data_IF_788806739559
#
_entry.id   IF_788806739559
#
_cell.length_a   1.000
_cell.length_b   1.000
_cell.length_c   1.000
_cell.angle_alpha   90.00
_cell.angle_beta   90.00
_cell.angle_gamma   90.00
#
_symmetry.space_group_name_H-M   'P 1'
#
loop_
_entity.id
_entity.type
_entity.pdbx_description
1 polymer ?
#
# COMPACT_ATOMS: atom_id res chain seq x y z
N UNK A 1 -2.16 4.83 12.88
CA UNK A 1 -2.14 3.10 13.16
C UNK A 1 -3.30 2.92 13.97
N UNK A 2 -4.19 1.72 14.41
CA UNK A 2 -4.56 1.55 14.91
C UNK A 2 -4.94 0.32 15.61
N UNK A 3 -4.58 0.00 16.77
CA UNK A 3 -4.48 -1.67 17.53
C UNK A 3 -5.54 -2.20 18.07
N UNK A 4 -6.85 -2.48 18.55
CA UNK A 4 -6.98 -3.24 19.35
C UNK A 4 -6.85 -4.67 19.28
N UNK A 5 -6.90 -5.31 20.54
CA UNK A 5 -6.33 -6.71 20.37
C UNK A 5 -6.80 -7.21 19.16
N UNK A 6 -7.91 -7.23 18.85
CA UNK A 6 -8.42 -8.01 17.64
C UNK A 6 -8.39 -7.47 16.32
N UNK A 7 -7.95 -6.65 16.04
CA UNK A 7 -7.83 -5.34 14.48
C UNK A 7 -6.82 -5.22 14.49
N UNK A 8 -6.35 -5.45 13.28
CA UNK A 8 -5.17 -4.60 12.73
C UNK A 8 -5.02 -4.14 11.18
N UNK A 9 -4.34 -3.19 10.55
CA UNK A 9 -4.33 -2.57 9.12
C UNK A 9 -3.42 -3.50 8.44
N UNK A 10 -4.04 -4.15 7.96
CA UNK A 10 -3.52 -5.47 6.33
C UNK A 10 -3.13 -4.50 5.69
N UNK A 11 -3.38 -3.34 5.29
CA UNK A 11 -2.72 -2.56 4.18
C UNK A 11 -2.90 -1.30 4.53
N UNK A 12 -2.45 -0.25 3.44
CA UNK A 12 -2.87 0.89 3.55
C UNK A 12 -2.76 1.50 1.98
N UNK A 13 -3.76 2.71 1.84
CA UNK A 13 -3.50 2.60 0.31
C UNK A 13 -3.90 4.04 0.38
N UNK A 14 -2.72 5.16 -0.64
CA UNK A 14 -3.34 6.43 -0.20
C UNK A 14 -2.61 7.36 -1.59
N UNK A 15 -3.98 8.39 -2.27
CA UNK A 15 -3.43 9.45 -2.85
C UNK A 15 -2.92 10.22 -2.62
N UNK A 16 -2.14 11.01 -2.86
CA UNK A 16 -1.57 12.26 -2.51
C UNK A 16 -1.00 13.28 -4.01
N UNK A 17 -2.24 14.11 -3.83
CA UNK A 17 -1.96 15.09 -4.81
C UNK A 17 -1.66 16.28 -4.40
N UNK A 18 -0.79 16.60 -5.54
CA UNK A 18 0.23 18.04 -5.11
C UNK A 18 0.27 18.75 -6.08
N UNK A 19 -0.51 20.24 -6.11
CA UNK A 19 -0.27 20.85 -7.17
C UNK A 19 0.94 22.31 -7.42
N UNK A 20 1.70 21.59 -5.80
CA UNK A 20 2.83 22.77 -6.45
C UNK A 20 3.12 23.45 -4.72
N UNK A 21 2.05 23.52 -4.21
CA UNK A 21 1.78 24.56 -2.79
C UNK A 21 1.47 23.86 -1.83
N UNK A 22 0.19 22.90 -2.38
CA UNK A 22 -1.04 22.50 -1.24
C UNK A 22 -1.16 20.98 -1.58
N UNK A 23 -1.21 20.27 -0.67
CA UNK A 23 -1.12 18.65 -0.75
C UNK A 23 -2.54 18.04 -0.06
N UNK A 24 -2.99 17.53 -0.67
CA UNK A 24 -4.29 16.47 -0.36
C UNK A 24 -3.80 14.85 -0.25
N UNK A 25 -3.99 13.91 0.55
CA UNK A 25 -3.86 13.00 0.97
C UNK A 25 -4.87 12.00 1.22
N UNK A 26 -5.66 11.31 0.19
CA UNK A 26 -6.71 10.98 0.27
C UNK A 26 -6.75 9.44 0.47
N UNK A 27 -6.98 8.37 1.77
CA UNK A 27 -6.41 6.95 2.26
C UNK A 27 -7.39 6.50 2.71
N UNK A 28 -7.43 5.21 2.32
CA UNK A 28 -8.27 4.11 2.56
C UNK A 28 -7.35 3.10 3.37
N UNK A 29 -7.41 2.84 4.62
CA UNK A 29 -6.93 1.71 5.13
C UNK A 29 -7.83 0.55 5.55
N UNK A 30 -7.07 -0.75 4.79
CA UNK A 30 -8.06 -2.39 4.66
C UNK A 30 -7.11 -2.74 6.32
N UNK A 31 -8.86 -2.94 7.28
CA UNK A 31 -8.63 -3.89 7.66
C UNK A 31 -9.23 -5.36 8.14
N UNK A 32 -8.55 -6.17 9.05
CA UNK A 32 -8.71 -7.24 9.57
C UNK A 32 -10.33 -7.30 9.74
N UNK A 33 -11.21 -7.59 9.57
CA UNK A 33 -12.41 -7.34 10.00
C UNK A 33 -12.97 -8.17 11.60
N UNK A 34 -13.59 -7.01 12.39
CA UNK A 34 -14.34 -7.38 13.58
C UNK A 34 -14.46 -6.43 14.81
N UNK A 35 -14.16 -5.38 14.38
CA UNK A 35 -13.89 -3.77 15.60
C UNK A 35 -15.77 -3.48 15.35
N UNK A 36 -16.53 -4.03 16.05
CA UNK A 36 -17.66 -2.58 16.36
C UNK A 36 -17.19 -0.83 17.10
N UNK A 37 -15.56 -1.20 17.12
CA UNK A 37 -15.07 -0.04 17.73
C UNK A 37 -13.74 0.13 16.78
N UNK A 38 -13.90 0.97 15.74
CA UNK A 38 -12.49 1.51 15.10
C UNK A 38 -12.31 2.92 15.07
N UNK A 39 -11.11 2.93 15.76
CA UNK A 39 -10.59 4.24 16.02
C UNK A 39 -8.79 4.57 15.77
N UNK A 40 -8.70 5.15 14.86
CA UNK A 40 -7.44 5.64 14.33
C UNK A 40 -6.41 6.62 14.62
N UNK A 41 -4.92 7.21 14.79
CA UNK A 41 -4.87 8.06 15.18
C UNK A 41 -3.35 8.57 13.68
N UNK A 42 -3.72 9.67 13.33
CA UNK A 42 -2.69 9.91 12.53
C UNK A 42 -2.24 11.15 12.65
N UNK A 43 -0.61 11.76 12.07
CA UNK A 43 -0.35 13.03 12.12
C UNK A 43 -0.98 14.28 10.98
N UNK A 44 -1.04 14.96 11.13
CA UNK A 44 -1.40 16.16 10.50
C UNK A 44 -0.78 17.72 10.36
N UNK A 45 -0.60 18.27 9.40
CA UNK A 45 -0.35 19.86 10.06
C UNK A 45 -1.21 20.58 10.10
N UNK A 46 -0.51 21.89 11.40
CA UNK A 46 -1.78 22.51 11.67
C UNK A 46 -2.22 23.02 10.44
N UNK A 47 -3.77 23.14 10.46
CA UNK A 47 -4.75 23.79 10.27
C UNK A 47 -5.17 23.08 8.55
N UNK A 48 -4.79 21.64 8.88
CA UNK A 48 -5.36 20.41 7.86
C UNK A 48 -7.24 20.83 7.72
N UNK A 49 -7.20 20.68 6.51
CA UNK A 49 -8.86 20.58 5.64
C UNK A 49 -9.04 19.03 6.08
N UNK A 50 -10.36 18.74 6.54
CA UNK A 50 -10.88 16.92 6.92
C UNK A 50 -12.15 16.86 5.88
N UNK A 51 -11.97 16.14 5.22
CA UNK A 51 -13.62 16.04 4.62
C UNK A 51 -13.56 14.47 3.38
N UNK A 52 -14.70 13.75 3.23
CA UNK A 52 -14.61 12.61 2.77
C UNK A 52 -13.76 12.52 1.45
N UNK A 53 -13.16 11.46 0.90
CA UNK A 53 -12.44 11.47 -0.17
C UNK A 53 -13.35 10.43 -1.13
N UNK A 54 -12.79 10.07 -2.36
CA UNK A 54 -13.53 9.64 -3.39
C UNK A 54 -12.84 8.23 -3.29
N UNK A 55 -13.59 6.70 -3.13
CA UNK A 55 -13.39 5.51 -3.56
C UNK A 55 -13.11 5.57 -4.86
N UNK A 56 -13.70 5.99 -5.65
CA UNK A 56 -13.35 5.73 -7.29
C UNK A 56 -12.49 6.10 -7.63
N UNK A 57 -11.40 7.41 -6.99
CA UNK A 57 -10.04 7.94 -7.29
C UNK A 57 -9.39 6.62 -7.32
N UNK A 58 -9.35 6.15 -6.24
CA UNK A 58 -8.13 5.22 -5.72
C UNK A 58 -8.12 4.20 -6.43
N UNK A 59 -9.46 3.86 -7.09
CA UNK A 59 -10.22 2.22 -8.03
C UNK A 59 -9.25 2.56 -8.99
N UNK A 60 -9.84 3.86 -9.95
CA UNK A 60 -9.54 4.52 -10.85
C UNK A 60 -7.92 4.64 -11.32
N UNK A 61 -7.03 5.27 -10.28
CA UNK A 61 -5.72 5.36 -10.49
C UNK A 61 -4.59 3.97 -10.17
N UNK A 62 -5.48 3.10 -9.42
CA UNK A 62 -5.16 1.70 -9.71
C UNK A 62 -5.39 0.88 -10.11
N UNK A 63 -6.34 1.08 -11.61
CA UNK A 63 -6.76 1.00 -12.58
C UNK A 63 -5.61 0.91 -13.92
N UNK A 64 -5.36 1.92 -13.74
CA UNK A 64 -4.11 2.85 -14.75
C UNK A 64 -3.10 2.29 -14.40
N UNK A 65 -2.60 1.90 -13.14
CA UNK A 65 -1.27 1.59 -12.62
C UNK A 65 -1.29 -0.09 -12.68
N UNK A 66 -1.78 -0.61 -13.04
CA UNK A 66 -1.78 -2.69 -13.27
C UNK A 66 -0.69 -2.65 -14.04
N UNK A 67 0.03 -3.43 -13.56
CA UNK A 67 1.16 -4.03 -14.27
C UNK A 67 1.21 -4.99 -15.59
N UNK A 68 1.68 -4.78 -16.58
CA UNK A 68 1.39 -5.24 -17.96
C UNK A 68 1.50 -6.49 -17.59
N UNK A 69 0.96 -7.78 -18.08
CA UNK A 69 1.63 -9.07 -18.23
C UNK A 69 2.09 -9.37 -19.39
N UNK A 70 3.06 -9.96 -19.38
CA UNK A 70 3.58 -10.99 -20.15
C UNK A 70 3.79 -12.50 -19.82
N UNK A 71 3.68 -13.16 -21.08
CA UNK A 71 3.49 -14.51 -21.00
C UNK A 71 4.95 -14.97 -21.89
N UNK A 72 5.72 -15.62 -20.79
CA UNK A 72 6.66 -16.13 -21.37
C UNK A 72 7.00 -17.84 -21.65
N UNK A 73 7.15 -18.42 -22.43
CA UNK A 73 7.24 -19.67 -22.77
C UNK A 73 8.25 -20.25 -22.43
N UNK A 74 8.36 -20.79 -20.94
CA UNK A 74 9.37 -21.97 -20.17
C UNK A 74 9.06 -23.46 -20.45
N UNK A 75 10.00 -24.21 -21.09
CA UNK A 75 10.39 -25.49 -21.51
C UNK A 75 11.27 -26.20 -20.07
N UNK A 76 11.93 -25.21 -18.88
CA UNK A 76 12.43 -26.07 -18.09
C UNK A 76 11.21 -26.55 -16.62
N UNK A 77 11.62 -27.90 -16.43
CA UNK A 77 10.94 -28.31 -14.80
C UNK A 77 11.62 -27.49 -13.70
N UNK A 78 10.72 -26.90 -12.87
CA UNK A 78 11.31 -26.47 -11.70
C UNK A 78 10.48 -27.70 -10.63
N UNK A 79 10.86 -27.39 -9.07
CA UNK A 79 10.31 -28.26 -8.55
C UNK A 79 10.48 -27.19 -6.94
N UNK A 80 9.22 -27.39 -6.07
CA UNK A 80 8.14 -26.09 -5.23
C UNK A 80 9.30 -26.16 -4.46
N UNK A 81 9.66 -24.91 -3.28
CA UNK A 81 10.00 -24.58 -2.46
C UNK A 81 9.10 -24.18 -1.30
N UNK A 82 9.44 -24.01 -0.12
CA UNK A 82 8.42 -24.17 1.15
C UNK A 82 8.67 -23.00 2.23
N UNK A 83 7.82 -22.65 2.85
CA UNK A 83 7.45 -21.61 3.83
C UNK A 83 7.71 -21.34 4.88
N UNK A 84 7.79 -20.04 5.89
CA UNK A 84 7.83 -20.38 6.93
C UNK A 84 7.72 -18.41 7.72
N UNK A 85 6.93 -18.46 9.15
CA UNK A 85 6.79 -17.22 9.75
C UNK A 85 7.20 -17.04 10.94
N UNK A 86 7.24 -16.36 11.36
CA UNK A 86 7.25 -15.41 13.14
C UNK A 86 6.82 -14.03 13.50
N UNK A 87 6.70 -14.04 14.67
CA UNK A 87 5.57 -12.76 15.34
C UNK A 87 6.11 -12.77 16.90
N UNK A 88 6.09 -11.48 17.42
CA UNK A 88 5.42 -10.83 18.26
C UNK A 88 6.08 -10.02 19.74
N UNK A 89 5.72 -8.98 19.96
CA UNK A 89 5.19 -8.56 21.28
C UNK A 89 6.11 -7.46 22.17
N UNK A 90 5.75 -6.70 23.21
CA UNK A 90 4.51 -6.23 23.49
C UNK A 90 5.19 -4.88 24.76
N UNK A 91 4.56 -3.65 24.93
CA UNK A 91 3.82 -3.06 26.19
C UNK A 91 4.92 -1.66 26.67
N UNK A 92 4.53 -0.91 26.96
CA UNK A 92 3.43 0.55 27.55
C UNK A 92 3.86 1.20 28.56
N UNK A 93 3.98 2.01 28.79
CA UNK A 93 2.80 2.95 29.26
C UNK A 93 2.87 4.31 30.02
N UNK A 94 2.51 5.58 30.06
CA UNK A 94 1.43 6.80 31.18
C UNK A 94 2.64 7.80 30.77
N UNK A 95 1.65 8.81 30.94
CA UNK A 95 0.27 9.98 31.02
C UNK A 95 0.89 11.28 31.67
N UNK A 96 0.46 12.38 30.56
CA UNK A 96 -0.21 13.84 31.27
C UNK A 96 -0.13 14.78 29.72
N UNK A 97 -1.46 15.92 30.41
CA UNK A 97 -2.52 16.77 29.91
C UNK A 97 -2.36 16.60 28.34
N UNK A 98 -3.38 17.21 27.71
CA UNK A 98 -3.69 17.77 25.90
C UNK A 98 -4.51 18.82 26.15
N UNK A 99 -4.43 19.27 24.81
CA UNK A 99 -5.73 20.56 24.41
C UNK A 99 -6.40 19.44 23.16
N UNK A 100 -7.78 20.09 23.38
CA UNK A 100 -8.58 19.79 22.65
C UNK A 100 -8.58 21.13 21.11
N UNK A 101 -8.19 21.65 20.15
CA UNK A 101 -8.12 22.31 19.09
C UNK A 101 -10.02 22.50 18.67
N UNK A 102 -10.24 21.11 17.83
CA UNK A 102 -11.84 21.34 17.10
C UNK A 102 -12.10 19.57 17.26
N UNK A 103 -13.44 19.63 17.35
CA UNK A 103 -14.00 18.22 16.80
C UNK A 103 -15.07 18.66 15.79
N UNK A 104 -14.98 17.51 15.27
CA UNK A 104 -15.73 17.69 13.73
C UNK A 104 -16.33 16.54 13.46
N UNK A 105 -17.56 16.60 12.85
CA UNK A 105 -18.08 14.78 11.99
C UNK A 105 -18.03 14.83 11.01
N UNK A 106 -17.01 14.14 10.05
CA UNK A 106 -17.06 13.91 9.02
C UNK A 106 -17.47 12.64 8.54
N UNK A 107 -18.48 12.42 7.23
CA UNK A 107 -19.31 11.27 7.02
C UNK A 107 -19.71 10.50 8.16
N UNK A 108 -19.10 9.26 7.94
CA UNK A 108 -19.18 7.82 9.39
C UNK A 108 -18.27 8.37 10.58
N UNK A 109 -17.08 9.75 10.56
CA UNK A 109 -16.02 9.55 11.58
C UNK A 109 -16.29 11.05 12.16
N UNK A 110 -16.43 10.76 13.65
CA UNK A 110 -15.70 11.76 14.37
C UNK A 110 -14.14 11.40 14.63
N UNK A 111 -13.90 13.09 14.04
CA UNK A 111 -12.27 13.51 14.18
C UNK A 111 -12.28 14.80 15.25
N UNK A 112 -11.36 14.70 16.57
CA UNK A 112 -10.68 15.33 17.21
C UNK A 112 -9.47 15.59 16.92
N UNK A 113 -9.23 16.82 16.45
CA UNK A 113 -7.60 17.34 16.41
C UNK A 113 -7.02 18.15 17.92
N UNK A 114 -6.18 17.43 18.29
CA UNK A 114 -5.65 16.88 19.06
C UNK A 114 -4.10 18.29 19.22
N UNK A 115 -3.68 19.08 19.75
CA UNK A 115 -2.57 19.96 20.15
C UNK A 115 -1.92 19.77 21.30
N UNK A 116 -0.64 20.13 21.46
CA UNK A 116 -0.08 20.00 23.05
C UNK A 116 1.76 20.22 22.49
N UNK A 117 2.42 20.21 23.42
CA UNK A 117 3.73 20.49 23.65
C UNK A 117 4.51 19.09 24.08
N UNK A 118 3.55 18.08 25.05
CA UNK A 118 4.02 16.77 25.51
C UNK A 118 3.11 16.12 25.04
N UNK A 119 3.94 15.07 24.03
CA UNK A 119 2.87 13.44 23.89
C UNK A 119 2.71 13.04 24.96
N UNK A 120 3.18 12.62 26.06
CA UNK A 120 2.76 11.71 27.09
C UNK A 120 1.69 12.37 27.65
N UNK A 121 0.98 13.71 28.32
CA UNK A 121 -0.23 13.83 28.24
C UNK A 121 -0.94 13.76 26.66
N UNK A 122 -0.67 13.59 25.50
CA UNK A 122 -1.68 13.45 24.61
C UNK A 122 -2.05 12.31 24.73
N UNK A 123 -1.07 11.31 24.71
CA UNK A 123 -1.30 9.56 25.10
C UNK A 123 -2.60 9.53 26.38
N UNK A 124 -2.23 10.43 27.43
CA UNK A 124 -3.21 10.55 28.49
C UNK A 124 -4.66 10.61 28.29
N UNK A 125 -4.86 11.58 27.29
CA UNK A 125 -6.19 12.18 26.72
C UNK A 125 -6.49 11.54 25.92
N UNK A 126 -5.91 10.28 25.24
CA UNK A 126 -6.75 9.02 23.89
C UNK A 126 -7.32 8.21 25.10
N UNK A 127 -6.42 8.00 25.80
CA UNK A 127 -7.07 6.96 26.82
C UNK A 127 -8.02 7.47 27.98
N UNK A 128 -8.16 8.55 28.41
CA UNK A 128 -9.02 9.03 28.80
C UNK A 128 -10.52 9.42 27.93
N UNK A 129 -10.91 9.66 26.68
CA UNK A 129 -11.63 9.70 25.65
C UNK A 129 -11.83 7.73 24.72
N UNK A 130 -11.21 7.17 25.83
CA UNK A 130 -11.79 5.70 25.33
C UNK A 130 -10.62 5.26 23.90
N UNK A 131 -9.89 6.06 23.05
CA UNK A 131 -9.30 5.73 22.58
C UNK A 131 -8.13 4.53 23.49
N UNK A 132 -7.81 3.03 22.47
CA UNK A 132 -6.49 2.13 22.93
C UNK A 132 -5.55 3.40 23.31
N UNK A 133 -4.63 2.38 24.62
CA UNK A 133 -3.53 3.30 25.12
C UNK A 133 -2.53 2.83 23.96
N UNK A 134 -1.98 3.37 24.01
CA UNK A 134 -0.96 3.68 22.55
C UNK A 134 0.19 4.28 23.53
N UNK A 135 0.93 4.54 24.61
CA UNK A 135 2.07 4.91 25.42
C UNK A 135 3.50 4.84 24.50
N UNK A 136 3.56 3.66 24.17
CA UNK A 136 4.18 2.54 22.73
C UNK A 136 4.45 4.25 22.11
N UNK A 137 4.01 4.99 21.66
CA UNK A 137 3.42 6.34 20.56
C UNK A 137 4.29 7.50 21.10
N UNK A 138 4.48 7.81 22.03
CA UNK A 138 4.87 8.78 22.87
C UNK A 138 6.13 9.55 22.02
N UNK A 139 6.96 8.71 21.82
CA UNK A 139 8.11 9.26 21.02
C UNK A 139 7.84 9.67 19.45
N UNK A 140 7.15 8.69 18.70
CA UNK A 140 6.87 9.19 17.53
C UNK A 140 5.86 10.57 17.43
N UNK A 141 5.21 10.84 18.32
CA UNK A 141 4.05 11.56 18.66
C UNK A 141 5.38 13.32 18.61
N UNK A 142 5.67 12.82 20.03
CA UNK A 142 6.63 14.22 20.33
C UNK A 142 7.19 14.83 18.45
N UNK A 143 8.00 13.85 18.25
CA UNK A 143 8.86 13.72 16.61
C UNK A 143 7.92 15.50 15.80
N UNK A 144 6.64 14.72 15.61
CA UNK A 144 5.67 15.19 15.13
C UNK A 144 5.09 16.58 15.57
N UNK A 145 4.84 16.88 16.97
CA UNK A 145 4.53 17.97 17.92
C UNK A 145 5.60 19.18 17.46
N UNK A 146 7.10 18.63 17.91
CA UNK A 146 8.06 19.25 17.77
C UNK A 146 8.69 19.77 16.54
N UNK A 147 7.59 19.80 14.98
CA UNK A 147 7.28 20.14 13.60
C UNK A 147 6.18 20.55 13.88
N UNK A 148 5.80 21.07 15.08
CA UNK A 148 4.16 21.95 14.98
C UNK A 148 2.95 21.19 14.70
N UNK A 149 2.86 19.96 14.28
CA UNK A 149 2.08 19.04 13.35
C UNK A 149 1.19 18.96 15.00
N UNK A 150 -0.23 18.59 14.33
CA UNK A 150 -1.63 18.24 15.42
C UNK A 150 -1.18 16.24 15.26
N UNK A 151 -2.19 15.92 16.14
CA UNK A 151 -2.54 14.45 16.47
C UNK A 151 -4.30 14.54 16.12
N UNK A 152 -4.42 13.92 14.98
CA UNK A 152 -6.23 14.03 14.35
C UNK A 152 -6.20 12.55 15.40
N UNK A 153 -7.29 12.30 16.26
CA UNK A 153 -7.79 11.25 16.92
C UNK A 153 -9.40 10.99 15.79
N UNK A 154 -9.53 9.87 14.93
CA UNK A 154 -10.55 9.29 14.42
C UNK A 154 -11.62 7.97 14.77
N UNK A 155 -12.51 8.44 15.03
CA UNK A 155 -13.44 6.78 15.57
C UNK A 155 -14.75 7.16 14.78
N UNK A 156 -15.21 6.19 14.51
CA UNK A 156 -16.89 5.63 13.91
C UNK A 156 -17.54 7.00 14.57
N UNK A 157 -18.38 7.07 13.93
CA UNK A 157 -19.75 7.57 14.59
C UNK A 157 -20.66 6.58 15.18
N UNK A 158 -21.30 6.86 16.62
CA UNK A 158 -21.96 5.47 16.93
C UNK A 158 -23.22 5.16 16.14
N UNK A 159 -23.67 6.27 15.28
CA UNK A 159 -24.93 5.58 14.40
C UNK A 159 -24.37 4.73 13.22
N UNK A 160 -22.43 5.08 12.64
CA UNK A 160 -22.02 4.36 11.85
C UNK A 160 -21.70 3.09 12.56
N UNK A 161 -21.36 3.11 13.69
CA UNK A 161 -20.38 1.61 14.25
C UNK A 161 -21.79 0.92 14.29
N UNK A 162 -23.17 1.15 14.38
CA UNK A 162 -24.22 0.28 14.19
C UNK A 162 -24.55 -0.59 12.97
N UNK A 163 -23.95 0.30 12.00
CA UNK A 163 -23.99 -0.38 10.42
C UNK A 163 -22.85 -1.34 10.40
N UNK A 164 -23.21 -2.92 9.98
CA UNK A 164 -22.58 -3.45 9.43
C UNK A 164 -21.61 -3.06 8.02
N UNK A 165 -20.36 -2.43 8.47
CA UNK A 165 -20.15 -2.55 7.00
C UNK A 165 -19.34 -3.59 6.35
N UNK A 166 -20.19 -4.09 6.00
CA UNK A 166 -19.92 -5.48 4.33
C UNK A 166 -18.65 -5.01 3.30
N UNK A 167 -18.71 -3.21 2.98
CA UNK A 167 -18.13 -2.70 2.47
C UNK A 167 -16.78 -2.03 3.35
N UNK A 168 -15.59 -1.70 2.52
CA UNK A 168 -14.24 -0.91 2.96
C UNK A 168 -15.28 0.56 3.53
N UNK A 169 -14.47 0.83 5.05
CA UNK A 169 -14.74 2.35 5.13
C UNK A 169 -14.37 3.26 4.47
N UNK A 170 -15.12 4.45 3.97
CA UNK A 170 -14.72 5.37 2.69
C UNK A 170 -13.61 6.06 3.47
N UNK A 171 -13.19 6.67 2.06
CA UNK A 171 -11.73 7.54 2.29
C UNK A 171 -11.47 8.60 3.25
N UNK A 172 -10.54 9.11 3.53
CA UNK A 172 -10.98 10.35 4.08
C UNK A 172 -9.53 11.10 3.45
N UNK A 173 -9.73 12.71 3.27
CA UNK A 173 -9.22 13.10 2.85
C UNK A 173 -8.39 14.21 3.77
N UNK A 174 -7.37 14.62 3.47
CA UNK A 174 -6.42 15.51 4.32
C UNK A 174 -5.65 16.74 3.13
N UNK A 175 -6.30 17.95 3.68
CA UNK A 175 -6.17 19.12 2.51
C UNK A 175 -5.05 20.11 3.10
N UNK A 176 -3.98 20.24 3.07
CA UNK A 176 -2.62 21.26 3.76
C UNK A 176 -1.71 22.06 2.62
N UNK A 177 -1.51 23.28 3.25
CA UNK A 177 -0.52 23.90 2.37
C UNK A 177 0.80 23.27 2.81
N UNK A 178 1.83 23.02 1.91
CA UNK A 178 3.54 22.31 2.17
C UNK A 178 3.95 22.70 0.56
N UNK A 179 5.29 22.85 0.91
CA UNK A 179 6.65 22.83 -0.17
C UNK A 179 6.92 21.81 -0.54
N UNK A 180 7.21 20.72 -0.32
CA UNK A 180 7.13 19.45 -0.39
C UNK A 180 6.16 18.33 0.10
N UNK A 181 5.55 17.56 -1.36
CA UNK A 181 4.70 16.17 -0.12
C UNK A 181 5.39 15.05 0.37
N UNK A 182 4.75 15.19 1.98
CA UNK A 182 4.92 14.28 2.18
C UNK A 182 3.72 13.15 2.61
N UNK A 183 4.15 11.94 3.12
CA UNK A 183 3.26 11.00 3.75
C UNK A 183 3.65 10.33 4.98
N UNK A 184 3.00 10.80 6.03
CA UNK A 184 3.23 10.97 7.38
C UNK A 184 2.85 9.42 7.67
N UNK A 185 4.04 8.40 7.81
CA UNK A 185 3.88 6.81 8.12
C UNK A 185 4.73 6.18 9.33
N UNK A 186 5.50 7.02 9.91
CA UNK A 186 6.34 6.67 11.04
C UNK A 186 5.22 6.50 11.90
N UNK A 187 3.98 6.39 12.20
CA UNK A 187 3.63 5.95 13.48
C UNK A 187 2.90 4.32 13.36
N UNK A 188 3.34 3.74 12.23
CA UNK A 188 3.45 2.99 11.77
C UNK A 188 4.07 1.92 11.96
N UNK A 189 5.59 2.67 12.64
CA UNK A 189 6.59 2.01 13.11
C UNK A 189 6.24 0.95 14.28
N UNK A 190 5.42 1.41 14.87
CA UNK A 190 4.69 0.48 16.24
C UNK A 190 3.68 0.02 15.69
N UNK A 191 3.25 -0.57 14.62
CA UNK A 191 2.12 -1.41 14.34
C UNK A 191 2.45 -2.51 14.49
N UNK A 192 1.07 -4.06 14.79
CA UNK A 192 1.35 -4.96 15.38
C UNK A 192 2.13 -6.09 14.59
N UNK A 193 1.77 -5.98 12.67
CA UNK A 193 1.96 -6.79 12.04
C UNK A 193 2.71 -6.02 10.53
N UNK A 194 3.46 -6.59 9.76
CA UNK A 194 3.46 -6.42 8.71
C UNK A 194 2.52 -5.64 7.74
N UNK A 195 2.49 -4.48 7.08
CA UNK A 195 1.55 -3.75 5.67
C UNK A 195 1.99 -3.74 4.41
N UNK A 196 1.18 -3.50 3.56
CA UNK A 196 1.57 -3.64 2.36
C UNK A 196 0.68 -1.83 2.21
N UNK A 197 2.12 -1.19 1.76
CA UNK A 197 1.50 0.14 1.57
C UNK A 197 1.91 0.33 -0.48
N UNK A 198 0.72 1.27 -0.68
CA UNK A 198 0.67 1.84 -2.27
C UNK A 198 0.65 3.50 -2.18
N UNK A 199 1.35 3.68 -2.58
CA UNK A 199 1.10 5.30 -2.25
C UNK A 199 1.31 5.92 -4.21
N UNK A 200 0.31 6.55 -4.30
CA UNK A 200 -0.03 6.64 -5.70
C UNK A 200 0.07 8.48 -5.86
N UNK A 201 0.92 8.81 -6.63
CA UNK A 201 1.78 10.32 -6.32
C UNK A 201 0.97 11.24 -7.48
N UNK A 202 0.31 11.99 -7.58
CA UNK A 202 -0.53 12.78 -8.50
C UNK A 202 -0.08 14.23 -8.61
N UNK A 203 0.48 14.70 -9.54
CA UNK A 203 1.30 15.92 -10.00
C UNK A 203 1.57 16.60 -10.95
N UNK A 204 2.10 18.12 -11.55
CA UNK A 204 1.79 17.84 -12.72
C UNK A 204 3.35 17.37 -13.36
N UNK A 205 4.34 16.86 -12.74
CA UNK A 205 5.42 16.03 -13.11
C UNK A 205 5.49 14.65 -12.81
N UNK A 206 6.39 13.77 -12.73
CA UNK A 206 6.94 12.63 -12.13
C UNK A 206 7.56 13.01 -10.89
N UNK A 207 7.25 12.48 -9.96
CA UNK A 207 7.47 12.63 -8.62
C UNK A 207 8.16 11.48 -8.15
N UNK A 208 9.56 11.51 -7.76
CA UNK A 208 10.47 10.49 -7.30
C UNK A 208 10.45 10.48 -5.55
N UNK A 209 10.80 9.89 -4.98
CA UNK A 209 11.01 9.98 -3.39
C UNK A 209 12.40 10.36 -3.35
N UNK A 210 12.16 11.72 -2.09
CA UNK A 210 13.29 11.98 -1.80
C UNK A 210 13.64 11.83 -0.37
N UNK A 211 12.72 11.18 0.11
CA UNK A 211 13.03 10.72 1.70
C UNK A 211 12.66 9.28 1.67
N UNK A 212 13.02 8.27 2.12
CA UNK A 212 12.74 6.99 2.16
C UNK A 212 12.11 6.74 3.85
N UNK A 213 11.55 6.43 4.06
CA UNK A 213 10.41 5.98 5.28
C UNK A 213 11.20 4.67 5.90
N UNK A 214 11.43 3.94 4.91
CA UNK A 214 11.75 2.71 5.49
C UNK A 214 12.98 1.99 4.28
N UNK A 215 14.47 2.74 4.47
CA UNK A 215 15.44 2.50 3.71
C UNK A 215 16.06 1.33 3.64
N UNK A 216 15.59 0.12 4.62
CA UNK A 216 16.04 -1.25 4.52
C UNK A 216 14.98 -2.18 3.73
N UNK A 217 13.96 -1.68 3.65
CA UNK A 217 12.44 -1.85 2.78
C UNK A 217 12.40 -1.07 1.67
N UNK A 218 12.94 -0.29 0.83
CA UNK A 218 11.99 0.57 -0.02
C UNK A 218 11.15 0.34 -0.65
N UNK A 219 10.27 1.36 -1.29
CA UNK A 219 8.75 1.14 -1.68
C UNK A 219 9.68 1.21 -3.10
N UNK A 220 8.73 0.27 -4.45
CA UNK A 220 9.15 0.24 -5.54
C UNK A 220 8.25 1.04 -6.49
N UNK A 221 9.15 1.94 -7.57
CA UNK A 221 8.29 2.24 -8.22
C UNK A 221 7.44 1.04 -9.37
N UNK A 222 6.05 1.20 -9.52
CA UNK A 222 5.48 0.20 -9.86
C UNK A 222 5.02 0.62 -11.55
N UNK A 223 4.42 1.99 -11.73
CA UNK A 223 4.23 2.68 -12.58
C UNK A 223 4.68 4.40 -12.89
N UNK A 224 5.18 4.99 -13.32
CA UNK A 224 5.28 6.22 -13.71
C UNK A 224 4.43 6.76 -15.17
N UNK A 225 3.59 7.46 -15.13
CA UNK A 225 3.17 7.44 -16.90
C UNK A 225 1.85 9.09 -16.70
N UNK A 226 1.42 9.57 -17.67
CA UNK A 226 0.05 10.65 -17.53
C UNK A 226 -1.07 10.01 -17.35
N UNK A 227 -2.14 10.24 -16.95
CA UNK A 227 -3.37 9.74 -16.71
C UNK A 227 -4.70 10.71 -16.95
N UNK A 228 -5.52 10.30 -16.34
CA UNK A 228 -7.03 11.23 -16.74
C UNK A 228 -6.81 12.09 -16.15
N UNK A 229 -6.87 13.34 -15.77
CA UNK A 229 -7.16 14.13 -14.67
C UNK A 229 -8.37 13.92 -13.80
N UNK A 230 -8.99 13.77 -14.79
CA UNK A 230 -10.52 12.98 -14.40
C UNK A 230 -10.44 11.48 -13.04
N UNK A 231 -9.63 11.08 -14.03
CA UNK A 231 -9.27 9.81 -12.92
C UNK A 231 -8.34 9.62 -11.50
N UNK A 232 -8.02 10.83 -11.32
CA UNK A 232 -6.72 11.35 -10.19
C UNK A 232 -8.10 12.16 -9.25
N UNK A 233 -9.47 12.53 -10.17
CA UNK A 233 -10.34 12.90 -8.85
C UNK A 233 -10.28 14.58 -9.27
N UNK A 234 -9.69 14.75 -10.21
CA UNK A 234 -10.00 16.76 -10.56
C UNK A 234 -9.93 16.77 -12.08
N UNK A 235 -10.81 18.06 -11.52
CA UNK A 235 -11.73 18.61 -13.08
C UNK A 235 -11.03 18.95 -14.68
N UNK A 236 -9.37 19.70 -13.79
CA UNK A 236 -8.46 19.40 -14.93
C UNK A 236 -7.28 19.31 -14.52
N UNK A 237 -6.14 19.04 -15.06
CA UNK A 237 -4.34 19.14 -14.54
C UNK A 237 -4.18 20.35 -14.50
N UNK A 238 -3.04 20.39 -13.42
CA UNK A 238 -2.36 21.28 -13.24
C UNK A 238 -1.66 22.41 -14.02
N UNK A 239 -1.53 21.69 -15.05
CA UNK A 239 -1.04 22.83 -16.42
C UNK A 239 -2.45 23.58 -16.96
N UNK A 240 -3.87 22.95 -17.12
CA UNK A 240 -5.22 23.45 -17.74
C UNK A 240 -5.44 22.34 -19.47
N UNK A 241 -4.53 21.09 -18.96
CA UNK A 241 -4.94 19.81 -19.67
C UNK A 241 -6.11 18.71 -18.84
N UNK A 242 -6.21 17.85 -19.88
CA UNK A 242 -7.10 16.71 -18.89
C UNK A 242 -6.57 15.94 -18.86
N UNK A 243 -4.50 15.67 -18.66
CA UNK A 243 -4.13 14.79 -18.02
C UNK A 243 -3.16 15.59 -16.98
N UNK A 244 -2.80 14.51 -15.95
CA UNK A 244 -1.93 14.38 -15.10
C UNK A 244 -0.53 13.41 -15.05
N UNK A 245 0.59 13.91 -13.60
CA UNK A 245 1.80 12.61 -14.14
C UNK A 245 0.80 11.44 -12.58
N UNK A 246 1.20 10.43 -13.07
CA UNK A 246 1.28 9.67 -11.31
C UNK A 246 2.34 8.46 -11.35
N UNK A 247 2.88 8.78 -10.35
CA UNK A 247 4.07 8.05 -9.89
C UNK A 247 3.42 6.95 -9.07
N UNK A 248 3.20 5.50 -8.80
CA UNK A 248 2.80 4.80 -8.15
C UNK A 248 3.59 3.74 -7.48
N UNK A 249 3.66 3.77 -6.22
CA UNK A 249 4.88 3.12 -5.41
C UNK A 249 4.04 2.23 -4.83
N UNK A 250 4.38 1.01 -4.42
CA UNK A 250 4.35 -0.03 -3.47
C UNK A 250 5.17 -1.07 -2.97
N UNK A 251 5.18 -1.54 -1.89
CA UNK A 251 5.65 -2.63 -1.15
C UNK A 251 5.11 -2.99 -0.13
N UNK A 252 5.68 -4.00 0.75
CA UNK A 252 5.54 -4.68 2.35
C UNK A 252 6.61 -3.99 2.98
N UNK A 253 6.22 -3.19 4.32
CA UNK A 253 7.12 -2.78 4.84
C UNK A 253 6.47 -3.70 6.48
N UNK A 254 7.60 -3.92 6.94
CA UNK A 254 7.53 -4.55 8.41
C UNK A 254 7.83 -3.09 9.54
N UNK A 255 7.48 -2.86 10.83
CA UNK A 255 6.97 -1.92 11.75
C UNK A 255 8.80 -1.44 11.63
N UNK A 256 9.55 -2.31 12.00
CA UNK A 256 10.69 -2.08 12.63
C UNK A 256 11.85 -1.65 11.79
N UNK A 257 11.21 -1.91 10.45
CA UNK A 257 11.84 -0.79 9.10
C UNK A 257 11.87 0.47 9.19
N UNK A 258 10.64 1.34 9.17
CA UNK A 258 10.00 2.66 9.55
C UNK A 258 11.03 3.49 10.11
N UNK A 259 11.35 3.88 10.30
CA UNK A 259 12.49 5.41 10.57
C UNK A 259 11.73 6.96 10.28
N UNK A 260 10.99 6.86 9.38
CA UNK A 260 10.96 8.43 8.94
C UNK A 260 9.37 8.52 8.15
N UNK A 261 9.22 9.62 7.87
CA UNK A 261 8.32 9.61 6.53
C UNK A 261 8.45 9.70 4.96
N UNK A 262 7.50 9.62 4.46
CA UNK A 262 8.26 9.52 3.02
C UNK A 262 8.00 11.54 2.23
N UNK A 263 8.84 11.42 1.95
CA UNK A 263 8.94 12.56 1.03
C UNK A 263 9.33 12.75 -0.47
N UNK A 264 8.44 13.27 -1.49
CA UNK A 264 8.65 13.71 -2.25
C UNK A 264 9.35 14.75 -3.11
N UNK A 265 9.58 14.45 -4.60
CA UNK A 265 10.68 15.76 -5.09
C UNK A 265 10.14 15.47 -6.09
N UNK A 266 9.92 16.08 -7.63
CA UNK A 266 10.39 16.35 -8.88
C UNK A 266 11.59 15.52 -9.26
N UNK A 267 11.47 14.24 -10.18
CA UNK A 267 12.34 14.12 -10.66
C UNK A 267 13.23 14.50 -11.91
N UNK A 268 14.23 14.14 -12.18
CA UNK A 268 15.08 15.02 -12.86
C UNK A 268 14.49 15.03 -14.58
N UNK A 269 13.64 14.08 -14.57
CA UNK A 269 13.04 14.02 -15.95
C UNK A 269 11.56 13.00 -15.90
N UNK A 270 10.53 13.35 -16.79
CA UNK A 270 9.48 13.04 -17.04
C UNK A 270 9.80 11.38 -17.63
N UNK A 271 9.52 10.29 -17.32
CA UNK A 271 9.85 8.86 -17.82
C UNK A 271 8.79 8.28 -17.56
N UNK A 272 8.34 7.42 -18.68
CA UNK A 272 7.25 7.00 -18.55
C UNK A 272 8.07 4.76 -17.75
N UNK A 273 7.64 4.74 -16.88
CA UNK A 273 7.33 3.58 -16.35
C UNK A 273 6.19 2.27 -16.36
N UNK A 274 6.38 1.07 -16.33
CA UNK A 274 5.17 0.27 -16.04
C UNK A 274 5.72 -1.15 -15.57
N UNK A 275 5.43 -1.26 -14.44
CA UNK A 275 5.81 -2.73 -13.74
C UNK A 275 5.30 -3.95 -14.55
N UNK A 276 6.35 -4.60 -15.21
CA UNK A 276 6.03 -5.91 -16.07
C UNK A 276 5.66 -6.98 -15.36
N UNK A 277 4.64 -8.10 -15.35
CA UNK A 277 5.35 -9.43 -14.56
C UNK A 277 5.08 -10.02 -15.89
N UNK A 278 6.05 -10.98 -15.52
CA UNK A 278 6.13 -12.09 -16.05
C UNK A 278 5.21 -13.68 -15.81
N UNK A 279 4.41 -13.88 -16.85
CA UNK A 279 3.78 -15.71 -16.36
C UNK A 279 4.44 -16.11 -17.34
N UNK A 280 5.23 -17.25 -16.97
CA UNK A 280 5.75 -18.22 -17.41
C UNK A 280 4.55 -19.56 -17.70
N UNK A 281 4.27 -19.77 -18.93
CA UNK A 281 3.12 -20.23 -19.57
C UNK A 281 4.31 -21.73 -19.43
N UNK A 282 4.24 -23.00 -18.55
CA UNK A 282 4.19 -24.50 -18.26
C UNK A 282 3.65 -25.64 -18.64
N UNK A 283 2.29 -25.28 -20.05
CA UNK A 283 2.02 -26.06 -20.41
C UNK A 283 2.33 -26.30 -21.51
N UNK A 284 2.33 -27.51 -22.16
CA UNK A 284 3.15 -28.55 -22.80
C UNK A 284 2.60 -27.43 -24.53
N UNK A 285 3.29 -27.12 -24.89
CA UNK A 285 2.91 -26.64 -26.25
C UNK A 285 2.42 -27.28 -27.07
N UNK A 286 1.82 -27.45 -28.47
CA UNK A 286 1.08 -27.68 -29.36
C UNK A 286 2.42 -28.57 -30.15
N UNK A 287 3.13 -28.49 -29.56
CA UNK A 287 4.32 -29.25 -30.88
C UNK A 287 5.18 -30.50 -30.00
N UNK A 288 4.29 -30.75 -28.52
CA UNK A 288 4.51 -31.62 -27.73
C UNK A 288 4.23 -32.76 -28.09
N UNK A 289 3.49 -33.03 -28.86
CA UNK A 289 2.70 -34.18 -29.67
C UNK A 289 3.73 -34.85 -31.14
N UNK A 290 4.10 -33.73 -31.68
CA UNK A 290 5.10 -33.68 -32.29
C UNK A 290 6.34 -34.06 -32.49
N UNK A 291 6.67 -33.82 -31.46
CA UNK A 291 8.43 -34.38 -31.07
C UNK A 291 7.83 -35.73 -30.26
N UNK A 292 6.91 -35.95 -30.06
CA UNK A 292 7.11 -37.77 -29.35
C UNK A 292 6.34 -38.54 -30.43
N UNK A 293 6.19 -37.95 -31.42
CA UNK A 293 5.73 -38.41 -32.86
C UNK A 293 6.94 -38.76 -33.32
N UNK A 294 7.43 -37.70 -33.63
CA UNK A 294 9.17 -37.85 -34.18
C UNK A 294 10.32 -38.55 -33.32
N UNK A 295 10.11 -38.75 -31.90
CA UNK A 295 10.72 -39.57 -31.38
C UNK A 295 10.43 -40.74 -31.39
N UNK A 296 9.12 -41.32 -31.18
CA UNK A 296 8.40 -42.73 -31.47
C UNK A 296 8.74 -43.21 -32.90
N UNK A 297 8.14 -42.37 -33.84
CA UNK A 297 9.10 -42.26 -35.47
C UNK A 297 10.76 -43.23 -35.79
N UNK A 298 12.00 -42.35 -35.24
CA UNK A 298 12.87 -42.34 -35.13
C UNK A 298 13.17 -43.88 -34.17
N UNK A 299 12.32 -44.39 -33.06
CA UNK A 299 12.44 -45.51 -32.66
C UNK A 299 12.18 -47.19 -33.27
N UNK A 300 10.71 -46.52 -33.80
CA UNK A 300 10.89 -47.62 -34.97
C UNK A 300 11.55 -47.81 -36.14
N UNK A 301 12.35 -47.07 -36.69
CA UNK A 301 12.97 -47.24 -37.12
C UNK A 301 14.33 -48.23 -36.99
N UNK A 302 15.02 -47.91 -35.34
CA UNK A 302 16.14 -48.27 -34.89
C UNK A 302 15.98 -50.21 -34.36
N UNK A 303 14.62 -50.32 -34.75
CA UNK A 303 14.23 -52.03 -34.13
C UNK A 303 14.64 -52.72 -35.36
N UNK A 304 16.31 -53.49 -35.27
CA UNK A 304 16.65 -54.19 -36.26
C UNK A 304 15.70 -55.23 -36.79
N UNK A 305 15.69 -55.82 -37.65
CA UNK A 305 14.55 -56.57 -38.19
C UNK A 305 15.89 -58.38 -38.47
N UNK A 306 15.57 -59.00 -37.14
CA UNK A 306 15.99 -59.63 -37.30
C UNK A 306 15.54 -61.26 -38.02
N UNK A 307 16.57 -61.21 -39.15
CA UNK A 307 15.35 -62.27 -40.07
C UNK A 307 16.07 -63.62 -39.73
N UNK A 308 15.45 -64.69 -39.08
CA UNK A 308 15.70 -65.83 -38.53
C UNK A 308 16.41 -66.53 -40.08
N UNK A 309 17.56 -66.88 -40.29
CA UNK A 309 18.30 -67.87 -40.76
C UNK A 309 17.67 -69.19 -40.84
N UNK A 310 16.93 -69.96 -41.50
CA UNK A 310 16.97 -71.61 -41.82
C UNK A 310 17.60 -72.19 -42.01
N UNK A 311 18.74 -72.62 -41.38
CA UNK A 311 19.68 -73.43 -41.65
C UNK A 311 19.04 -75.11 -41.45
N UNK A 312 18.88 -75.22 -42.90
CA UNK A 312 18.51 -76.99 -43.43
C UNK A 312 19.87 -77.75 -43.20
N UNK A 313 19.85 -78.66 -42.30
CA UNK A 313 20.56 -79.89 -42.28
C UNK A 313 19.47 -81.13 -42.83
N UNK A 314 20.10 -81.10 -43.93
CA UNK A 314 19.69 -82.52 -44.80
C UNK A 314 20.33 -83.70 -44.20
N UNK A 315 19.53 -84.88 -43.86
CA UNK A 315 19.82 -86.11 -43.87
C UNK A 315 18.42 -87.08 -43.64
#
# INVERSE_FOLDING_TARGET
VVDNADSHVTGETSVLTWDGSRETITMVMSMDAGADDVAWIMPAPAGTGIELGSTDTIVDLRNDSLPRIEYVKDWTPRLPDGDSRRASDSVGGSDDAVRVESSTTVGPFDVVTLSGDDAGALTTWLVDNGYPDRSDLVGPFQDYLDQGWRILAVRLTPQAADESFDEALPPMSLSFDTTEPVYPIRLSSMAAADQWVSLYVVAAHQMDISRQAAPAEPLELLFSGRVSASDAGLETGFDGSDQVWLSAYGGRLSPGAITDDYAFARAASDSPYQRVNTVIDTSPGEHLGLVILVALGLAAVLVPVVIPVAVSTRR
#
